data_IF_941675347126
#
_entry.id   IF_941675347126
#
_cell.length_a   1.000
_cell.length_b   1.000
_cell.length_c   1.000
_cell.angle_alpha   90.00
_cell.angle_beta   90.00
_cell.angle_gamma   90.00
#
_symmetry.space_group_name_H-M   'P 1'
#
loop_
_entity.id
_entity.type
_entity.pdbx_description
1 polymer ?
#
# COMPACT_ATOMS: atom_id res chain seq x y z
N UNK A 1 -41.18 -3.90 48.85
CA UNK A 1 -39.82 -4.43 48.29
C UNK A 1 -39.09 -5.23 49.01
N UNK A 2 -38.62 -6.59 48.50
CA UNK A 2 -37.71 -7.40 49.77
C UNK A 2 -36.48 -6.87 49.25
N UNK A 3 -35.17 -7.18 50.19
CA UNK A 3 -34.10 -6.79 50.06
C UNK A 3 -33.72 -7.38 49.29
N UNK A 4 -33.90 -8.37 48.85
CA UNK A 4 -33.44 -9.13 47.75
C UNK A 4 -33.87 -8.64 46.13
N UNK A 5 -35.14 -7.81 46.15
CA UNK A 5 -35.46 -6.76 44.75
C UNK A 5 -34.99 -6.18 44.54
N UNK A 6 -34.20 -5.16 45.40
CA UNK A 6 -33.58 -4.29 45.50
C UNK A 6 -31.95 -4.73 44.94
N UNK A 7 -31.55 -5.84 45.78
CA UNK A 7 -29.99 -6.61 45.10
C UNK A 7 -30.11 -7.37 43.69
N UNK A 8 -31.50 -7.69 43.07
CA UNK A 8 -31.69 -7.64 41.71
C UNK A 8 -31.67 -6.20 40.75
N UNK A 9 -32.10 -5.58 41.37
CA UNK A 9 -32.02 -4.19 40.47
C UNK A 9 -31.05 -3.29 40.62
N UNK A 10 -29.75 -3.09 41.84
CA UNK A 10 -28.74 -2.72 41.42
C UNK A 10 -27.85 -3.83 40.40
N UNK A 11 -27.60 -5.33 40.75
CA UNK A 11 -26.92 -6.07 39.71
C UNK A 11 -27.18 -5.80 38.20
N UNK A 12 -28.26 -5.60 38.12
CA UNK A 12 -29.24 -5.20 36.27
C UNK A 12 -28.76 -3.84 36.28
N UNK A 13 -28.85 -2.90 36.93
CA UNK A 13 -28.47 -1.71 37.16
C UNK A 13 -26.68 -1.56 36.73
N UNK A 14 -26.22 -2.10 37.32
CA UNK A 14 -24.58 -2.79 37.64
C UNK A 14 -23.98 -3.21 36.31
N UNK A 15 -25.01 -4.06 35.75
CA UNK A 15 -24.76 -4.97 34.05
C UNK A 15 -24.61 -4.12 33.38
N UNK A 16 -25.95 -3.10 33.05
CA UNK A 16 -26.55 -2.65 32.27
C UNK A 16 -25.34 -0.65 31.92
N UNK A 17 -24.09 -0.54 32.99
CA UNK A 17 -23.08 0.40 33.15
C UNK A 17 -22.20 -0.17 32.79
N UNK A 18 -21.78 -1.64 33.12
CA UNK A 18 -20.52 -2.24 32.42
C UNK A 18 -20.95 -2.62 30.49
N UNK A 19 -22.12 -2.99 30.23
CA UNK A 19 -22.61 -3.40 28.94
C UNK A 19 -22.24 -1.69 27.89
N UNK A 20 -22.98 -0.67 28.81
CA UNK A 20 -22.75 0.43 27.74
C UNK A 20 -21.22 1.21 27.71
N UNK A 21 -20.40 0.56 28.98
CA UNK A 21 -19.15 1.24 28.63
C UNK A 21 -18.30 0.56 27.81
N UNK A 22 -18.48 -0.97 27.76
CA UNK A 22 -17.72 -1.54 26.77
C UNK A 22 -18.52 -1.49 25.34
N UNK A 23 -19.66 -1.14 25.40
CA UNK A 23 -20.07 -0.51 23.71
C UNK A 23 -19.58 1.22 23.93
N UNK A 24 -20.00 1.84 24.39
CA UNK A 24 -19.20 3.16 23.93
C UNK A 24 -17.90 2.84 23.81
N UNK A 25 -16.70 2.31 24.27
CA UNK A 25 -15.23 2.39 24.18
C UNK A 25 -15.11 1.56 22.99
N UNK A 26 -15.59 0.23 22.80
CA UNK A 26 -15.98 -0.26 21.11
C UNK A 26 -16.16 0.84 19.90
N UNK A 27 -17.48 1.13 20.47
CA UNK A 27 -17.87 2.18 18.87
C UNK A 27 -16.51 3.75 18.68
N UNK A 28 -16.07 3.94 20.22
CA UNK A 28 -15.40 5.00 20.27
C UNK A 28 -13.56 4.68 19.66
N UNK A 29 -13.27 3.06 19.68
CA UNK A 29 -12.18 2.03 19.33
C UNK A 29 -12.39 2.19 17.55
N UNK A 30 -13.39 1.74 17.21
CA UNK A 30 -13.82 1.86 15.55
C UNK A 30 -14.05 3.04 14.71
N UNK A 31 -14.29 4.09 16.00
CA UNK A 31 -14.19 5.54 15.11
C UNK A 31 -12.60 5.83 14.72
N UNK A 32 -11.78 5.87 15.63
CA UNK A 32 -10.18 5.84 16.02
C UNK A 32 -9.80 5.32 15.02
N UNK A 33 -9.95 4.17 14.83
CA UNK A 33 -9.48 3.06 13.95
C UNK A 33 -9.51 3.74 12.52
N UNK A 34 -10.96 3.90 12.16
CA UNK A 34 -11.18 4.61 10.82
C UNK A 34 -10.60 5.79 10.55
N UNK A 35 -10.39 6.72 11.71
CA UNK A 35 -9.29 7.71 11.71
C UNK A 35 -7.98 7.62 11.15
N UNK A 36 -7.30 6.80 11.71
CA UNK A 36 -5.98 6.13 11.37
C UNK A 36 -5.82 5.36 10.46
N UNK A 37 -6.34 4.77 9.93
CA UNK A 37 -6.78 4.16 8.85
C UNK A 37 -7.44 4.81 7.25
N UNK A 38 -8.30 5.78 7.27
CA UNK A 38 -7.55 6.77 6.21
C UNK A 38 -6.33 7.90 6.83
N UNK A 39 -5.86 7.93 7.33
CA UNK A 39 -4.54 8.73 7.51
C UNK A 39 -2.80 7.79 7.10
N UNK A 40 -3.49 6.68 7.72
CA UNK A 40 -2.70 5.61 6.86
C UNK A 40 -2.64 5.47 5.21
N UNK A 41 -3.28 5.14 4.65
CA UNK A 41 -3.64 4.90 3.30
C UNK A 41 -3.53 6.50 3.27
N UNK A 42 -3.85 7.45 2.92
CA UNK A 42 -3.48 8.65 2.50
C UNK A 42 -2.08 9.20 2.39
N UNK A 43 -0.61 8.63 3.75
CA UNK A 43 0.13 8.68 3.65
C UNK A 43 1.10 7.23 2.51
N UNK A 44 0.36 6.44 2.79
CA UNK A 44 0.99 5.28 1.97
C UNK A 44 0.64 6.14 0.52
N UNK A 45 -0.71 6.10 -0.27
CA UNK A 45 -0.31 6.19 -1.69
C UNK A 45 0.16 7.62 -1.90
N UNK A 46 0.82 8.60 -1.19
CA UNK A 46 2.02 9.64 -0.93
C UNK A 46 3.05 9.29 -1.17
N UNK A 47 3.74 8.27 -0.87
CA UNK A 47 5.15 7.23 -0.68
C UNK A 47 4.92 6.49 -2.11
N UNK A 48 3.88 5.80 -2.36
CA UNK A 48 3.63 5.11 -3.43
C UNK A 48 3.89 6.25 -4.71
N UNK A 49 3.17 7.15 -4.95
CA UNK A 49 3.28 8.54 -6.13
C UNK A 49 4.88 8.75 -5.98
N UNK A 50 5.27 9.18 -4.80
CA UNK A 50 6.61 10.00 -4.87
C UNK A 50 7.83 8.35 -5.15
N UNK A 51 7.41 7.26 -5.05
CA UNK A 51 8.19 6.56 -5.78
C UNK A 51 8.20 6.03 -7.04
N UNK A 52 7.09 6.40 -7.40
CA UNK A 52 6.48 5.71 -8.96
C UNK A 52 6.94 6.95 -10.17
N UNK A 53 6.93 8.61 -9.51
CA UNK A 53 7.64 9.42 -9.82
C UNK A 53 9.17 9.82 -10.45
N UNK A 54 9.66 9.20 -8.84
CA UNK A 54 11.25 8.65 -8.92
C UNK A 54 11.81 7.23 -9.95
N UNK A 55 10.62 6.86 -10.29
CA UNK A 55 10.82 5.88 -11.94
C UNK A 55 10.54 6.32 -12.77
N UNK A 56 9.88 7.38 -13.06
CA UNK A 56 9.89 7.53 -14.57
C UNK A 56 11.07 8.50 -14.88
N UNK A 57 11.50 9.11 -13.56
CA UNK A 57 12.89 10.03 -13.61
C UNK A 57 14.25 9.65 -14.00
N UNK A 58 13.95 7.93 -13.19
CA UNK A 58 15.15 7.26 -13.64
C UNK A 58 15.16 6.74 -14.53
N UNK A 59 14.21 6.25 -15.41
CA UNK A 59 13.57 5.71 -16.75
C UNK A 59 14.28 6.96 -17.97
N UNK A 60 13.86 7.96 -17.50
CA UNK A 60 14.74 8.84 -18.29
C UNK A 60 15.78 9.14 -18.56
N UNK A 61 16.33 9.31 -17.54
CA UNK A 61 18.10 9.22 -16.77
C UNK A 61 18.49 7.83 -17.40
N UNK A 62 17.88 6.98 -17.37
CA UNK A 62 18.51 5.44 -18.07
C UNK A 62 18.85 5.73 -19.29
N UNK A 63 17.75 5.92 -20.33
CA UNK A 63 17.73 5.81 -21.37
C UNK A 63 18.57 7.41 -22.35
N UNK A 64 18.53 8.08 -21.20
CA UNK A 64 19.22 9.77 -22.11
C UNK A 64 21.24 9.40 -21.62
N UNK A 65 21.89 8.55 -20.54
CA UNK A 65 22.94 8.02 -20.50
C UNK A 65 23.38 7.10 -20.85
N UNK A 66 22.10 6.01 -21.27
CA UNK A 66 22.78 4.82 -21.62
C UNK A 66 23.47 3.83 -19.95
N UNK A 67 22.61 4.59 -18.76
CA UNK A 67 23.05 3.76 -17.97
C UNK A 67 21.88 2.89 -16.85
N UNK A 68 22.43 1.77 -17.17
CA UNK A 68 20.90 0.72 -17.08
C UNK A 68 21.45 0.49 -15.62
N UNK A 69 20.54 0.24 -14.56
CA UNK A 69 20.65 0.02 -13.72
C UNK A 69 19.55 -0.86 -12.96
N UNK A 70 19.33 -2.05 -11.88
CA UNK A 70 18.38 -2.17 -11.48
C UNK A 70 17.70 -1.79 -10.86
N UNK A 71 15.84 -1.26 -10.83
CA UNK A 71 14.78 -1.03 -10.17
C UNK A 71 14.48 -1.32 -8.90
N UNK A 72 14.65 -0.63 -7.88
CA UNK A 72 14.59 -0.45 -6.41
C UNK A 72 12.74 -1.03 -6.09
N UNK A 73 12.50 -2.13 -5.80
CA UNK A 73 11.16 -2.33 -5.72
C UNK A 73 10.32 -2.32 -4.21
N UNK A 74 11.23 -1.52 -3.12
CA UNK A 74 11.64 -1.97 -1.92
C UNK A 74 10.13 -1.10 -1.09
N UNK A 75 9.66 0.10 -1.68
CA UNK A 75 8.76 0.61 -1.42
C UNK A 75 7.64 -0.14 -1.60
N UNK A 76 7.23 -0.54 -2.93
CA UNK A 76 6.40 -1.62 -2.45
C UNK A 76 5.97 -2.82 -2.07
N UNK A 77 7.79 -3.39 -1.90
CA UNK A 77 7.48 -4.62 -1.17
C UNK A 77 7.70 -4.35 0.43
N UNK A 78 7.46 -3.23 1.01
CA UNK A 78 7.05 -2.81 2.28
C UNK A 78 5.74 -2.42 3.23
N UNK A 79 5.16 -2.21 1.38
CA UNK A 79 3.33 -1.87 1.89
C UNK A 79 3.72 -3.26 1.74
N UNK A 80 3.59 -4.21 1.22
CA UNK A 80 2.89 -5.57 1.20
C UNK A 80 3.04 -6.15 2.85
N UNK A 81 4.69 -6.14 3.04
CA UNK A 81 5.24 -6.77 4.38
C UNK A 81 4.50 -5.65 5.76
N UNK A 82 3.89 -4.27 5.35
CA UNK A 82 3.01 -3.77 6.69
C UNK A 82 1.74 -4.42 6.70
N UNK A 83 1.30 -5.54 5.64
CA UNK A 83 -0.16 -5.84 5.87
C UNK A 83 -1.57 -4.91 5.70
N UNK A 84 -0.98 -3.59 5.25
CA UNK A 84 -1.61 -2.54 5.25
C UNK A 84 -2.32 -2.47 3.62
N UNK A 85 -1.74 -3.45 2.84
CA UNK A 85 -2.20 -2.71 1.63
C UNK A 85 -4.12 -3.24 1.59
N UNK A 86 -4.42 -3.72 2.24
CA UNK A 86 -6.32 -4.13 2.42
C UNK A 86 -6.74 -2.55 2.89
N UNK A 87 -6.00 -1.55 2.97
CA UNK A 87 -6.24 0.03 3.08
C UNK A 87 -6.59 0.94 1.01
N UNK A 88 -5.81 -0.17 0.70
CA UNK A 88 -5.84 0.21 -0.88
C UNK A 88 -6.86 -0.41 -1.60
N UNK A 89 -7.55 0.61 -2.46
CA UNK A 89 -8.81 -0.51 -3.16
C UNK A 89 -7.84 -1.42 -4.27
N UNK A 90 -8.69 -2.63 -4.41
CA UNK A 90 -8.23 -3.63 -5.07
C UNK A 90 -7.56 -3.18 -6.88
N UNK A 91 -8.29 -2.40 -7.25
CA UNK A 91 -7.84 -2.20 -8.54
C UNK A 91 -6.32 -1.41 -8.96
N UNK A 92 -6.09 -0.35 -7.25
CA UNK A 92 -5.07 0.22 -7.51
C UNK A 92 -3.57 -0.93 -7.33
N UNK A 93 -4.06 -2.18 -6.14
CA UNK A 93 -3.26 -2.59 -5.79
C UNK A 93 -2.84 -4.06 -7.06
N UNK A 94 -3.49 -4.04 -7.95
CA UNK A 94 -3.24 -4.82 -9.29
C UNK A 94 -2.47 -4.20 -10.43
N UNK A 95 -2.93 -3.09 -10.18
CA UNK A 95 -2.11 -2.10 -11.08
C UNK A 95 -0.59 -1.94 -10.60
N UNK A 96 -0.61 -1.78 -9.38
CA UNK A 96 1.06 -1.62 -8.64
C UNK A 96 1.25 -3.31 -8.75
N UNK A 97 0.78 -4.20 -8.57
CA UNK A 97 1.70 -5.24 -8.59
C UNK A 97 2.00 -5.92 -9.85
N UNK A 98 1.24 -5.22 -11.52
CA UNK A 98 1.63 -5.62 -12.45
C UNK A 98 3.20 -4.79 -12.76
N UNK A 99 2.58 -3.34 -12.50
CA UNK A 99 4.12 -2.28 -13.01
C UNK A 99 4.75 -3.13 -12.02
N UNK A 100 5.41 -3.24 -10.81
CA UNK A 100 6.53 -3.32 -10.39
C UNK A 100 6.78 -4.52 -10.77
N UNK A 101 6.18 -6.18 -11.41
CA UNK A 101 6.20 -7.32 -11.87
C UNK A 101 6.93 -6.98 -12.81
N UNK A 102 6.62 -5.92 -14.05
CA UNK A 102 7.65 -5.61 -14.81
C UNK A 102 8.75 -5.16 -14.31
N UNK A 103 9.06 -4.28 -13.29
CA UNK A 103 10.41 -3.69 -12.98
C UNK A 103 11.07 -5.13 -12.37
N UNK A 104 10.55 -6.15 -11.80
CA UNK A 104 11.31 -7.38 -11.34
C UNK A 104 11.70 -7.75 -13.36
N UNK A 105 11.19 -8.26 -13.94
CA UNK A 105 11.35 -8.56 -14.93
C UNK A 105 12.63 -8.36 -15.54
N UNK A 106 12.27 -6.69 -15.53
CA UNK A 106 13.52 -6.25 -16.43
C UNK A 106 14.75 -6.13 -15.28
N UNK A 107 14.73 -6.25 -13.94
CA UNK A 107 16.29 -6.38 -13.47
C UNK A 107 16.65 -8.36 -13.68
N UNK A 108 16.06 -9.09 -13.89
CA UNK A 108 16.49 -10.25 -14.00
C UNK A 108 16.82 -10.32 -15.26
N UNK A 109 16.05 -9.76 -16.55
CA UNK A 109 16.59 -9.21 -18.20
C UNK A 109 18.49 -8.63 -17.73
N UNK A 110 17.98 -7.84 -16.67
CA UNK A 110 19.94 -7.24 -16.73
C UNK A 110 20.78 -7.68 -15.98
N UNK A 111 20.18 -8.55 -15.15
CA UNK A 111 21.24 -9.27 -14.47
C UNK A 111 21.92 -10.85 -15.64
N UNK A 112 20.97 -11.29 -16.33
CA UNK A 112 21.02 -12.45 -17.00
C UNK A 112 22.22 -12.90 -18.01
N UNK A 113 21.33 -10.76 -19.01
CA UNK A 113 21.80 -11.14 -20.09
C UNK A 113 22.75 -9.78 -20.51
N UNK A 114 23.23 -9.07 -19.38
CA UNK A 114 23.79 -7.74 -19.14
C UNK A 114 23.64 -6.98 -20.30
N UNK A 115 24.35 -5.62 -20.20
CA UNK A 115 23.87 -4.86 -21.57
C UNK A 115 24.17 -4.68 -22.94
N UNK A 116 25.34 -5.24 -22.95
CA UNK A 116 25.88 -5.65 -24.22
C UNK A 116 25.60 -6.13 -25.44
N UNK A 117 24.70 -6.59 -25.15
CA UNK A 117 23.52 -8.15 -25.89
C UNK A 117 22.66 -7.49 -26.10
N UNK A 118 21.57 -6.87 -25.20
CA UNK A 118 20.13 -6.77 -25.03
C UNK A 118 19.80 -5.48 -24.69
N UNK A 119 20.46 -4.00 -25.16
CA UNK A 119 20.39 -3.04 -25.01
C UNK A 119 18.78 -2.52 -25.64
N UNK A 120 18.38 -3.00 -26.61
CA UNK A 120 16.84 -2.71 -27.67
C UNK A 120 16.06 -3.45 -26.60
N UNK A 121 15.86 -4.44 -25.72
CA UNK A 121 14.61 -5.15 -25.21
C UNK A 121 15.23 -4.34 -24.21
N UNK A 122 15.85 -3.69 -23.33
CA UNK A 122 15.94 -3.52 -22.24
C UNK A 122 15.23 -1.93 -22.32
N UNK A 123 15.62 -1.19 -23.31
CA UNK A 123 15.17 0.11 -24.09
C UNK A 123 13.25 -0.24 -23.91
N UNK A 124 13.00 -1.28 -24.67
CA UNK A 124 11.50 -1.84 -24.51
C UNK A 124 10.94 -2.14 -23.70
N UNK A 125 11.64 -2.44 -22.29
CA UNK A 125 11.45 -2.80 -20.93
C UNK A 125 10.94 -1.75 -20.73
N UNK A 126 12.17 -0.54 -20.48
CA UNK A 126 11.68 0.66 -19.84
C UNK A 126 10.52 1.38 -20.33
N UNK A 127 10.08 1.33 -21.53
CA UNK A 127 8.79 1.79 -22.41
C UNK A 127 7.69 1.38 -21.56
N UNK A 128 7.90 -0.25 -21.55
CA UNK A 128 6.68 -0.64 -21.20
C UNK A 128 6.54 -0.11 -19.11
N UNK A 129 7.33 -0.44 -18.69
CA UNK A 129 7.57 0.08 -17.70
C UNK A 129 6.73 1.74 -17.15
N UNK A 130 7.63 2.28 -17.89
CA UNK A 130 6.62 3.74 -17.98
C UNK A 130 5.34 3.59 -18.02
N UNK A 131 5.16 3.46 -19.51
CA UNK A 131 3.20 3.15 -19.43
C UNK A 131 2.18 2.41 -17.85
N UNK A 132 2.95 1.39 -17.80
CA UNK A 132 2.51 1.08 -16.79
C UNK A 132 2.70 1.95 -15.53
N UNK A 133 3.70 2.49 -15.26
CA UNK A 133 3.96 3.34 -14.13
C UNK A 133 2.97 4.75 -14.63
N UNK A 134 2.78 5.20 -15.69
CA UNK A 134 1.62 6.46 -16.10
C UNK A 134 0.20 5.86 -15.97
N UNK A 135 0.04 4.58 -16.06
CA UNK A 135 -1.52 4.12 -15.81
C UNK A 135 -1.67 3.87 -14.21
N UNK A 136 -0.61 3.78 -13.37
CA UNK A 136 -0.81 3.75 -12.13
C UNK A 136 -0.67 4.80 -11.57
N UNK A 137 0.11 6.14 -11.82
CA UNK A 137 0.07 7.42 -11.35
C UNK A 137 -1.76 7.78 -11.70
N UNK A 138 -2.51 7.58 -12.69
CA UNK A 138 -3.53 8.27 -13.30
C UNK A 138 -4.68 7.37 -12.28
N UNK A 139 -4.36 6.34 -11.75
CA UNK A 139 -5.73 5.89 -10.71
C UNK A 139 -5.38 6.21 -8.80
N UNK A 140 -3.79 6.59 -8.94
CA UNK A 140 -3.90 7.26 -7.47
C UNK A 140 -4.09 8.93 -7.63
#
# INVERSE_FOLDING_TARGET
MTEWENVVIELVALAGIIFGAVYVEHWNYLRMQKKTDKATRKKMLLLIKEDLIRKIRFIDDSIQYHDYKPFFTSVWDSVILSGKQTLLEFDLIQNLEHTYSWMKYYNTELQQKGTAGNEQTIKELLVEIRKTVDSSLKIL
#
